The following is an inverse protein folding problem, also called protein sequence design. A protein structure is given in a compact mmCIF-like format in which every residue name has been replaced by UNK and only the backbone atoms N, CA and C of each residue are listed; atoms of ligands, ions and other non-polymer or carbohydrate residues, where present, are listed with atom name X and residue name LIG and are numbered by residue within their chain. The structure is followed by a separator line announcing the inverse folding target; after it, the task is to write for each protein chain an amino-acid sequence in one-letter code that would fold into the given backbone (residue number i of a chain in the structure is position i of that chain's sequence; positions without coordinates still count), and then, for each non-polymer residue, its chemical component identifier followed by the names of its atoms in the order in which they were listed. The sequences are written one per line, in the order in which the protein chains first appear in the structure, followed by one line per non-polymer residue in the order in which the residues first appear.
data_IF_214258281115
#
_entry.id   IF_214258281115
#
_cell.length_a   1.000
_cell.length_b   1.000
_cell.length_c   1.000
_cell.angle_alpha   90.00
_cell.angle_beta   90.00
_cell.angle_gamma   90.00
#
_symmetry.space_group_name_H-M   'P 1'
#
loop_
_entity.id
_entity.type
_entity.pdbx_description
1 polymer ?
#
# COMPACT_ATOMS: atom_id res chain seq x y z
N UNK A 1 12.48 -0.41 -22.94
CA UNK A 1 12.10 -1.37 -21.62
C UNK A 1 10.63 -2.01 -22.56
N UNK A 2 10.45 -3.49 -22.75
CA UNK A 2 9.12 -4.03 -22.73
C UNK A 2 8.24 -3.61 -21.68
N UNK A 3 6.81 -3.15 -21.74
CA UNK A 3 6.49 -3.91 -20.35
C UNK A 3 5.97 -5.09 -20.11
N UNK A 4 6.36 -5.64 -18.98
CA UNK A 4 6.47 -6.37 -18.35
C UNK A 4 5.19 -6.89 -18.57
N UNK A 5 4.36 -7.63 -18.97
CA UNK A 5 3.15 -7.93 -19.29
C UNK A 5 2.63 -8.80 -17.59
N UNK A 6 3.64 -9.18 -17.08
CA UNK A 6 3.39 -9.41 -15.68
C UNK A 6 3.28 -8.51 -14.31
N UNK A 7 2.00 -9.12 -13.78
CA UNK A 7 1.40 -8.05 -12.85
C UNK A 7 2.23 -8.28 -11.14
N UNK A 8 2.55 -7.61 -10.66
CA UNK A 8 3.29 -7.38 -9.49
C UNK A 8 1.86 -7.37 -8.32
N UNK A 9 1.54 -8.64 -7.78
CA UNK A 9 0.53 -8.88 -7.10
C UNK A 9 1.32 -8.46 -5.18
N UNK A 10 0.21 -7.96 -4.89
CA UNK A 10 0.85 -7.45 -3.13
C UNK A 10 -0.23 -8.02 -2.37
N UNK A 11 0.05 -8.32 -0.70
CA UNK A 11 -0.78 -9.06 -0.21
C UNK A 11 -0.63 -8.30 1.03
N UNK A 12 -1.81 -7.10 1.11
CA UNK A 12 -1.81 -6.46 2.55
C UNK A 12 -2.24 -4.71 2.26
N UNK A 13 -2.86 -4.43 2.02
CA UNK A 13 -2.99 -2.40 1.45
C UNK A 13 -3.08 -2.08 3.40
N UNK A 14 -1.78 -2.76 4.14
CA UNK A 14 -1.46 -1.67 4.91
C UNK A 14 -0.50 -0.57 4.73
N UNK A 15 0.31 0.29 5.76
CA UNK A 15 1.12 1.24 5.26
C UNK A 15 2.00 1.23 4.06
N UNK A 16 2.98 -0.34 4.46
CA UNK A 16 4.20 -0.67 3.33
C UNK A 16 3.79 -1.01 2.07
N UNK A 17 2.62 -1.59 2.28
CA UNK A 17 2.16 -2.27 0.92
C UNK A 17 1.37 -1.46 0.30
N UNK A 18 0.72 -0.18 0.74
CA UNK A 18 0.31 0.88 0.10
C UNK A 18 1.14 1.66 -0.99
N UNK A 19 1.86 1.90 -0.03
CA UNK A 19 3.00 2.94 -0.23
C UNK A 19 4.21 2.30 -1.71
N UNK A 20 4.34 0.85 -1.33
CA UNK A 20 5.31 -0.12 -2.63
C UNK A 20 4.56 -0.15 -4.03
N UNK A 21 2.71 -0.11 -3.18
CA UNK A 21 1.65 -0.12 -4.58
C UNK A 21 2.22 1.12 -5.45
N UNK A 22 2.01 2.35 -4.54
CA UNK A 22 2.32 3.58 -5.62
C UNK A 22 3.47 3.25 -6.12
N UNK A 23 4.67 3.18 -5.39
CA UNK A 23 5.86 3.08 -6.17
C UNK A 23 6.21 2.57 -7.12
N UNK A 24 5.76 1.21 -7.36
CA UNK A 24 5.94 0.21 -8.97
C UNK A 24 4.98 0.82 -9.14
N UNK A 25 3.66 1.52 -9.09
CA UNK A 25 2.72 2.29 -10.56
C UNK A 25 2.96 3.07 -11.14
N UNK A 26 4.21 3.88 -10.00
CA UNK A 26 4.91 5.30 -10.66
C UNK A 26 6.01 4.78 -11.39
N UNK A 27 6.17 3.67 -11.64
CA UNK A 27 7.48 2.82 -12.43
C UNK A 27 6.93 2.21 -13.47
N UNK A 28 5.65 2.27 -13.57
CA UNK A 28 5.01 1.74 -14.84
C UNK A 28 4.48 0.37 -14.50
N UNK A 29 4.92 0.06 -13.57
CA UNK A 29 4.55 -1.53 -13.47
C UNK A 29 2.88 -1.78 -12.87
N UNK A 30 1.91 -2.92 -13.37
CA UNK A 30 1.05 -3.40 -13.04
C UNK A 30 1.02 -3.54 -11.93
N UNK A 31 0.48 -3.14 -11.04
CA UNK A 31 -0.09 -3.65 -9.39
C UNK A 31 -0.98 -3.78 -9.59
N UNK A 32 -1.44 -5.51 -8.39
CA UNK A 32 -2.53 -5.57 -7.81
C UNK A 32 -2.49 -5.40 -6.22
N UNK A 33 -2.79 -4.97 -5.54
CA UNK A 33 -3.20 -5.38 -3.92
C UNK A 33 -4.24 -5.92 -3.38
N UNK A 34 -4.30 -6.88 -2.60
CA UNK A 34 -5.50 -7.33 -2.21
C UNK A 34 -5.40 -7.33 -0.95
N UNK A 35 -6.69 -6.52 0.08
CA UNK A 35 -6.57 -6.70 1.59
C UNK A 35 -7.91 -7.66 1.81
N UNK A 36 -7.51 -8.23 3.33
CA UNK A 36 -8.24 -9.19 3.98
C UNK A 36 -9.58 -8.22 4.69
N UNK A 37 -9.42 -7.11 4.68
CA UNK A 37 -10.22 -5.90 5.38
C UNK A 37 -11.50 -5.52 4.33
N UNK A 38 -12.63 -4.69 4.63
CA UNK A 38 -13.08 -4.14 3.86
C UNK A 38 -12.64 -3.01 3.83
N UNK A 39 -12.76 -2.00 2.47
CA UNK A 39 -12.41 -0.69 2.55
C UNK A 39 -12.71 0.40 3.39
N UNK A 40 -11.71 0.66 4.12
CA UNK A 40 -11.72 1.13 5.28
C UNK A 40 -12.49 2.81 4.86
N UNK A 41 -12.42 3.18 3.55
CA UNK A 41 -12.87 5.04 2.95
C UNK A 41 -14.48 4.47 3.19
N UNK A 42 -14.88 3.65 2.82
CA UNK A 42 -16.67 3.01 2.66
C UNK A 42 -17.06 2.57 3.84
N UNK A 43 -16.15 1.60 4.44
CA UNK A 43 -16.73 1.14 5.84
C UNK A 43 -16.44 1.70 6.77
N UNK A 44 -16.97 1.54 7.71
CA UNK A 44 -16.18 1.69 9.64
C UNK A 44 -15.70 0.55 9.61
N UNK A 45 -14.31 0.39 9.74
CA UNK A 45 -14.02 -1.11 9.77
C UNK A 45 -13.23 -0.78 11.88
N UNK A 46 -13.39 -2.13 12.40
CA UNK A 46 -12.98 -1.36 14.09
C UNK A 46 -11.25 -1.29 13.84
N UNK A 47 -11.14 -0.45 14.65
CA UNK A 47 -10.06 0.13 15.41
C UNK A 47 -8.73 -0.59 15.62
N UNK A 48 -7.72 -0.98 14.27
CA UNK A 48 -6.77 -1.62 14.33
C UNK A 48 -5.99 -1.71 15.77
N UNK A 49 -4.42 -2.21 15.98
CA UNK A 49 -3.52 -2.45 17.30
C UNK A 49 -2.93 -0.79 17.15
N UNK A 50 -3.12 0.09 17.75
CA UNK A 50 -2.59 1.38 17.81
C UNK A 50 -3.37 2.49 16.83
N UNK A 51 -3.79 3.53 17.73
CA UNK A 51 -4.54 4.84 16.53
C UNK A 51 -3.45 5.81 16.66
N UNK A 52 -2.50 6.12 17.32
CA UNK A 52 -1.60 6.61 16.78
C UNK A 52 0.12 6.38 16.79
N UNK A 53 1.10 7.11 15.37
CA UNK A 53 2.10 6.60 15.45
C UNK A 53 2.98 7.68 14.96
N UNK A 54 4.32 7.61 15.75
CA UNK A 54 5.21 8.78 15.23
C UNK A 54 5.92 8.43 13.75
N UNK A 55 5.74 9.66 13.02
CA UNK A 55 6.17 9.40 11.74
C UNK A 55 7.87 10.21 11.89
N UNK A 56 8.97 9.24 11.87
CA UNK A 56 10.31 9.62 12.27
C UNK A 56 10.63 10.11 11.13
N UNK A 57 11.95 10.40 10.39
CA UNK A 57 12.62 11.01 9.14
C UNK A 57 12.58 10.04 8.56
N UNK A 58 12.93 8.04 8.53
CA UNK A 58 12.76 8.01 7.40
C UNK A 58 11.73 7.31 7.09
N UNK A 59 9.99 7.54 7.74
CA UNK A 59 9.36 7.35 7.15
C UNK A 59 8.86 8.52 6.34
N UNK A 60 9.16 9.79 7.10
CA UNK A 60 9.01 10.84 6.41
C UNK A 60 9.81 10.72 4.71
N UNK A 61 10.71 11.04 4.94
CA UNK A 61 12.03 10.29 3.65
C UNK A 61 10.94 9.60 2.67
N UNK A 62 10.66 8.49 2.85
CA UNK A 62 9.92 7.14 2.11
C UNK A 62 8.11 7.75 1.40
N UNK A 63 7.77 9.20 2.01
CA UNK A 63 6.37 9.65 1.59
C UNK A 63 6.76 10.58 0.62
#
# INVERSE_FOLDING_TARGET
MKPDDRAVTIVGAGLAGSLLGILLARTGHRVRIFERLADMRRERIPAGRSINLALAARGSRAL
#
